data_IF_344702438845
#
_entry.id   IF_344702438845
#
_cell.length_a   1.000
_cell.length_b   1.000
_cell.length_c   1.000
_cell.angle_alpha   90.00
_cell.angle_beta   90.00
_cell.angle_gamma   90.00
#
_symmetry.space_group_name_H-M   'P 1'
#
loop_
_entity.id
_entity.type
_entity.pdbx_description
1 polymer ?
#
# COMPACT_ATOMS: atom_id res chain seq x y z
N UNK A 1 -23.46 4.67 16.31
CA UNK A 1 -22.42 3.58 16.13
C UNK A 1 -21.44 3.59 17.49
N UNK A 2 -21.20 2.08 17.78
CA UNK A 2 -21.25 1.48 19.43
C UNK A 2 -19.61 2.06 19.91
N UNK A 3 -19.38 2.98 20.74
CA UNK A 3 -18.09 3.28 21.59
C UNK A 3 -16.92 1.97 21.89
N UNK A 4 -17.60 1.27 21.71
CA UNK A 4 -17.12 -0.59 22.27
C UNK A 4 -16.62 -1.29 21.00
N UNK A 5 -17.21 -0.55 19.47
CA UNK A 5 -16.51 -1.77 18.22
C UNK A 5 -15.11 -2.09 19.16
N UNK A 6 -14.92 -3.21 19.01
CA UNK A 6 -13.57 -4.17 18.67
C UNK A 6 -12.52 -3.56 17.81
N UNK A 7 -12.86 -2.90 16.80
CA UNK A 7 -12.08 -1.96 16.03
C UNK A 7 -11.50 -0.78 16.24
N UNK A 8 -12.01 0.00 17.38
CA UNK A 8 -11.26 0.83 18.25
C UNK A 8 -10.49 0.48 18.95
N UNK A 9 -9.99 -0.66 19.27
CA UNK A 9 -9.14 -1.23 20.30
C UNK A 9 -7.99 -1.20 19.47
N UNK A 10 -6.70 -1.43 20.30
CA UNK A 10 -5.23 -1.23 19.71
C UNK A 10 -4.95 -2.04 18.81
N UNK A 11 -5.43 -3.23 18.44
CA UNK A 11 -5.86 -4.43 17.97
C UNK A 11 -6.22 -3.63 16.55
N UNK A 12 -6.14 -4.19 15.20
CA UNK A 12 -7.00 -3.58 14.71
C UNK A 12 -6.96 -2.17 13.93
N UNK A 13 -6.43 -1.52 15.02
CA UNK A 13 -6.42 0.59 15.25
C UNK A 13 -5.59 0.88 13.51
N UNK A 14 -4.23 0.07 13.09
CA UNK A 14 -3.52 0.09 12.49
C UNK A 14 -3.88 -0.18 11.11
N UNK A 15 -4.55 -1.63 10.87
CA UNK A 15 -5.17 -1.57 9.78
C UNK A 15 -6.43 -0.70 9.22
N UNK A 16 -6.89 -0.57 9.72
CA UNK A 16 -8.61 0.25 10.12
C UNK A 16 -8.06 1.56 9.18
N UNK A 17 -6.83 1.94 10.28
CA UNK A 17 -6.24 3.51 9.10
C UNK A 17 -6.21 3.13 8.11
N UNK A 18 -5.19 2.36 7.71
CA UNK A 18 -4.77 2.00 6.38
C UNK A 18 -5.72 1.69 5.29
N UNK A 19 -6.89 0.39 5.70
CA UNK A 19 -8.34 0.86 4.89
C UNK A 19 -9.02 1.82 4.87
N UNK A 20 -8.87 2.48 5.06
CA UNK A 20 -9.71 4.27 5.37
C UNK A 20 -8.82 5.00 4.48
N UNK A 21 -7.67 5.17 3.92
CA UNK A 21 -6.84 5.65 3.57
C UNK A 21 -6.86 5.07 2.00
N UNK A 22 -7.27 3.68 1.43
CA UNK A 22 -7.62 3.24 0.51
C UNK A 22 -8.69 2.69 -0.05
N UNK A 23 -9.96 3.28 0.84
CA UNK A 23 -10.93 3.44 0.62
C UNK A 23 -11.81 2.18 0.79
N UNK A 24 -11.13 0.81 1.29
CA UNK A 24 -12.19 0.29 1.30
C UNK A 24 -12.53 -0.28 2.87
N UNK A 25 -12.22 0.27 3.84
CA UNK A 25 -12.88 0.29 5.03
C UNK A 25 -14.83 -0.29 4.65
N UNK A 26 -15.45 -0.79 5.37
CA UNK A 26 -16.69 -1.10 4.98
C UNK A 26 -17.53 -0.12 5.40
N UNK A 27 -17.28 0.20 6.66
CA UNK A 27 -18.29 1.53 7.04
C UNK A 27 -18.35 2.84 6.61
N UNK A 28 -17.43 2.99 5.35
CA UNK A 28 -17.33 4.77 4.64
C UNK A 28 -18.76 4.35 4.38
N UNK A 29 -18.63 6.27 4.38
CA UNK A 29 -19.80 5.95 3.22
C UNK A 29 -19.44 5.50 1.51
N UNK A 30 -20.30 5.49 0.88
CA UNK A 30 -20.43 4.58 -0.55
C UNK A 30 -19.64 5.61 -1.36
N UNK A 31 -20.28 6.77 -1.10
CA UNK A 31 -19.88 8.15 -1.77
C UNK A 31 -18.10 8.58 -1.72
N UNK A 32 -18.13 8.05 -0.51
CA UNK A 32 -16.26 8.51 -0.15
C UNK A 32 -15.30 7.46 -0.60
N UNK A 33 -16.00 6.21 -0.92
CA UNK A 33 -15.72 4.81 -1.58
C UNK A 33 -15.24 4.91 -2.89
N UNK A 34 -16.20 5.44 -3.75
CA UNK A 34 -16.50 5.96 -5.17
C UNK A 34 -15.24 6.50 -5.38
N UNK A 35 -15.21 8.10 -4.80
CA UNK A 35 -14.29 8.83 -4.85
C UNK A 35 -13.25 8.46 -4.94
N UNK A 36 -12.66 7.86 -3.52
CA UNK A 36 -11.24 7.03 -4.12
C UNK A 36 -10.76 6.02 -4.61
N UNK A 37 -11.70 4.92 -5.30
CA UNK A 37 -11.84 4.35 -6.32
C UNK A 37 -11.68 5.14 -7.42
N UNK A 38 -12.18 6.31 -8.30
CA UNK A 38 -11.98 6.80 -9.43
C UNK A 38 -11.10 7.74 -9.11
N UNK A 39 -9.93 8.07 -8.32
CA UNK A 39 -8.98 8.68 -8.33
C UNK A 39 -8.04 7.62 -8.26
N UNK A 40 -7.86 6.42 -7.64
CA UNK A 40 -6.67 5.66 -7.64
C UNK A 40 -6.90 4.65 -8.88
N UNK A 41 -7.84 4.29 -9.88
CA UNK A 41 -7.61 3.54 -11.14
C UNK A 41 -6.97 4.39 -11.99
N UNK A 42 -7.10 5.76 -12.35
CA UNK A 42 -6.77 6.37 -13.51
C UNK A 42 -5.27 6.16 -13.33
N UNK A 43 -4.67 6.43 -11.90
CA UNK A 43 -3.04 6.70 -11.39
C UNK A 43 -2.59 5.24 -11.27
N UNK A 44 -3.28 4.31 -11.64
CA UNK A 44 -2.88 2.87 -12.26
C UNK A 44 -2.43 2.51 -13.27
N UNK A 45 -3.67 3.47 -14.22
CA UNK A 45 -3.69 2.58 -15.65
C UNK A 45 -2.70 4.02 -16.46
N UNK A 46 -2.29 5.18 -15.85
CA UNK A 46 -1.16 5.77 -16.38
C UNK A 46 -0.21 5.76 -15.95
N UNK A 47 0.35 5.50 -14.46
CA UNK A 47 1.62 4.27 -15.14
C UNK A 47 2.04 3.12 -15.67
N UNK A 48 1.15 2.07 -16.59
CA UNK A 48 1.11 1.25 -17.08
C UNK A 48 2.10 1.42 -18.57
N UNK A 49 1.60 3.01 -18.80
CA UNK A 49 1.75 3.88 -19.99
C UNK A 49 3.46 3.95 -19.95
N UNK A 50 4.03 4.31 -19.29
CA UNK A 50 5.75 4.25 -19.05
C UNK A 50 6.31 3.02 -18.61
N UNK A 51 5.87 2.24 -18.04
CA UNK A 51 6.60 0.89 -17.89
C UNK A 51 5.83 0.11 -19.44
N UNK A 52 5.06 0.03 -20.44
CA UNK A 52 4.92 -0.61 -21.47
C UNK A 52 6.00 -0.28 -22.57
N UNK A 53 6.25 1.65 -22.40
CA UNK A 53 7.51 1.98 -23.26
C UNK A 53 9.05 1.60 -23.01
N UNK A 54 8.76 1.51 -21.75
CA UNK A 54 10.23 1.02 -21.22
C UNK A 54 10.42 -0.07 -21.86
N UNK A 55 9.47 -1.52 -21.81
CA UNK A 55 9.72 -2.60 -21.97
C UNK A 55 10.38 -2.58 -23.77
N UNK A 56 9.55 -1.78 -24.43
CA UNK A 56 9.54 -1.91 -25.61
C UNK A 56 11.01 -1.38 -26.35
N UNK A 57 11.48 -0.59 -25.34
CA UNK A 57 12.75 0.02 -25.69
C UNK A 57 14.32 -0.87 -24.82
N UNK A 58 13.74 -1.73 -23.61
CA UNK A 58 15.20 -1.96 -23.74
C UNK A 58 15.37 -3.22 -24.15
N UNK A 59 16.67 -2.94 -24.67
CA UNK A 59 17.46 -4.54 -25.42
C UNK A 59 18.29 -5.40 -24.61
N UNK A 60 18.10 -5.19 -23.10
CA UNK A 60 18.61 -6.01 -22.18
C UNK A 60 18.09 -6.74 -21.55
N UNK A 61 18.43 -8.48 -21.64
CA UNK A 61 17.19 -8.88 -20.77
C UNK A 61 17.11 -8.97 -19.40
N UNK A 62 17.84 -8.46 -18.19
CA UNK A 62 17.74 -7.85 -16.76
C UNK A 62 16.99 -7.03 -16.80
N UNK A 63 17.02 -5.80 -17.92
CA UNK A 63 15.88 -4.94 -17.35
C UNK A 63 14.64 -5.00 -18.09
N UNK A 64 14.49 -5.70 -19.59
CA UNK A 64 13.30 -6.55 -19.92
C UNK A 64 12.39 -7.04 -18.47
N UNK A 65 13.69 -8.61 -18.03
CA UNK A 65 12.84 -9.04 -16.81
C UNK A 65 12.33 -8.17 -15.57
N UNK A 66 13.10 -6.90 -15.30
CA UNK A 66 12.76 -6.15 -14.16
C UNK A 66 11.14 -5.15 -14.66
N UNK A 67 11.43 -4.44 -15.92
CA UNK A 67 10.86 -4.61 -16.49
C UNK A 67 8.90 -4.89 -16.39
N UNK A 68 9.13 -6.30 -16.80
CA UNK A 68 7.92 -7.15 -17.23
C UNK A 68 7.77 -7.47 -15.37
N UNK A 69 8.76 -7.69 -14.28
CA UNK A 69 8.35 -7.58 -13.12
C UNK A 69 7.29 -6.74 -12.61
N UNK A 70 7.77 -5.75 -12.69
CA UNK A 70 7.28 -4.18 -12.50
C UNK A 70 5.49 -3.94 -12.85
N UNK A 71 5.56 -4.27 -14.33
CA UNK A 71 4.23 -4.15 -15.02
C UNK A 71 3.45 -5.30 -14.30
N UNK A 72 3.72 -6.84 -14.10
CA UNK A 72 2.86 -7.44 -13.69
C UNK A 72 2.52 -7.03 -11.86
N UNK A 73 3.62 -6.75 -11.71
CA UNK A 73 3.08 -6.31 -10.04
C UNK A 73 2.25 -5.20 -10.18
N UNK A 74 1.82 -4.03 -10.84
CA UNK A 74 0.76 -3.32 -11.07
C UNK A 74 -0.24 -3.76 -11.22
N UNK A 75 -0.25 -4.74 -12.55
CA UNK A 75 -1.42 -4.99 -12.78
C UNK A 75 -2.11 -6.23 -11.95
N UNK A 76 -1.26 -6.51 -10.63
CA UNK A 76 -1.80 -7.41 -9.74
C UNK A 76 -2.26 -6.37 -8.71
N UNK A 77 -1.94 -5.50 -8.52
CA UNK A 77 -1.97 -4.34 -7.07
C UNK A 77 -3.32 -3.70 -7.88
N UNK A 78 -3.70 -3.38 -8.84
CA UNK A 78 -4.69 -2.78 -9.30
C UNK A 78 -6.36 -3.96 -9.81
N UNK A 79 -5.63 -5.48 -9.95
CA UNK A 79 -6.87 -6.21 -9.68
C UNK A 79 -7.42 -6.26 -8.71
N UNK A 80 -6.18 -6.64 -8.06
CA UNK A 80 -6.54 -6.96 -6.25
C UNK A 80 -7.69 -5.62 -5.54
N UNK A 81 -7.38 -3.84 -6.18
CA UNK A 81 -7.86 -3.23 -6.11
C UNK A 81 -9.57 -3.10 -6.19
N UNK A 82 -9.53 -3.50 -7.80
CA UNK A 82 -10.94 -3.86 -8.25
C UNK A 82 -11.83 -4.87 -7.87
N UNK A 83 -10.84 -6.16 -7.00
CA UNK A 83 -11.92 -7.07 -6.30
C UNK A 83 -12.18 -6.66 -5.50
N UNK A 84 -10.92 -5.81 -4.36
CA UNK A 84 -11.82 -5.32 -3.03
C UNK A 84 -12.49 -4.22 -2.78
N UNK A 85 -12.88 -3.45 -4.19
CA UNK A 85 -14.07 -2.74 -4.02
C UNK A 85 -15.47 -3.43 -4.69
N UNK A 86 -15.10 -4.26 -5.54
CA UNK A 86 -16.48 -4.94 -6.11
C UNK A 86 -17.23 -6.19 -4.89
N UNK A 87 -16.22 -6.61 -4.00
CA UNK A 87 -16.30 -7.55 -2.63
C UNK A 87 -16.58 -6.86 -1.40
N UNK A 88 -16.75 -5.65 -1.39
CA UNK A 88 -17.14 -4.32 -0.47
C UNK A 88 -17.85 -5.34 0.68
N UNK A 89 -19.33 -5.85 0.15
CA UNK A 89 -20.54 -6.74 0.61
C UNK A 89 -20.21 -7.73 1.74
N UNK A 90 -18.94 -8.64 0.93
CA UNK A 90 -18.46 -9.90 1.17
C UNK A 90 -17.38 -9.41 2.72
N UNK A 91 -16.58 -8.44 2.23
CA UNK A 91 -15.71 -7.48 3.54
C UNK A 91 -16.20 -7.22 4.60
N UNK A 92 -17.36 -6.75 4.25
CA UNK A 92 -18.65 -6.09 5.24
C UNK A 92 -19.25 -7.49 6.17
N UNK A 93 -19.33 -8.51 5.56
CA UNK A 93 -19.81 -9.36 6.16
C UNK A 93 -18.64 -10.19 7.15
N UNK A 94 -17.56 -9.78 6.48
CA UNK A 94 -16.07 -10.97 7.17
C UNK A 94 -15.90 -9.81 8.52
N UNK A 95 -16.24 -8.46 8.64
CA UNK A 95 -15.69 -7.52 9.23
C UNK A 95 -16.52 -7.90 11.01
N UNK A 96 -18.55 -7.85 10.09
CA UNK A 96 -19.43 -8.26 11.42
C UNK A 96 -19.12 -9.23 12.07
N UNK A 97 -18.39 -10.84 10.88
CA UNK A 97 -18.51 -11.86 11.67
C UNK A 97 -17.37 -12.10 12.78
N UNK A 98 -16.20 -11.33 12.31
CA UNK A 98 -15.55 -10.91 13.13
C UNK A 98 -16.07 -10.24 14.83
N UNK A 99 -16.46 -9.52 14.62
CA UNK A 99 -17.19 -8.51 16.04
C UNK A 99 -18.04 -9.70 16.71
N UNK A 100 -18.75 -10.32 15.64
CA UNK A 100 -20.06 -11.28 16.75
C UNK A 100 -19.03 -12.39 17.19
N UNK A 101 -18.21 -13.10 17.03
CA UNK A 101 -17.21 -13.68 17.62
C UNK A 101 -16.55 -13.43 18.48
N UNK A 102 -16.33 -12.34 18.36
CA UNK A 102 -15.42 -11.49 19.66
C UNK A 102 -16.50 -11.79 20.81
N UNK A 103 -17.42 -11.28 20.03
CA UNK A 103 -18.99 -10.66 21.47
C UNK A 103 -18.99 -11.84 21.89
N UNK A 104 -19.20 -13.51 21.26
CA UNK A 104 -19.53 -14.64 21.71
C UNK A 104 -18.73 -15.43 22.67
N UNK A 105 -17.74 -15.04 22.26
CA UNK A 105 -16.36 -15.35 23.27
C UNK A 105 -16.86 -15.65 25.52
N UNK A 106 -16.90 -16.44 26.03
CA UNK A 106 -17.44 -16.38 27.63
C UNK A 106 -16.53 -16.46 28.36
N UNK A 107 -15.38 -17.02 28.30
CA UNK A 107 -14.30 -17.59 28.88
C UNK A 107 -13.34 -16.55 28.66
N UNK A 108 -12.26 -16.60 29.78
CA UNK A 108 -10.93 -14.98 29.62
C UNK A 108 -10.06 -15.71 29.04
N UNK A 109 -9.99 -16.92 28.91
CA UNK A 109 -9.20 -18.07 28.50
C UNK A 109 -9.16 -17.68 27.15
N UNK A 110 -10.17 -18.50 26.44
CA UNK A 110 -10.90 -18.28 24.96
C UNK A 110 -10.18 -16.54 24.05
N UNK A 111 -10.77 -15.78 25.14
CA UNK A 111 -10.43 -14.18 24.70
C UNK A 111 -8.59 -13.99 24.56
N UNK A 112 -7.78 -14.49 25.72
CA UNK A 112 -6.72 -14.55 25.47
C UNK A 112 -6.03 -15.41 24.87
N UNK A 113 -6.49 -16.44 23.85
CA UNK A 113 -5.88 -17.17 22.74
C UNK A 113 -6.01 -16.77 21.65
N UNK A 114 -7.36 -15.61 21.70
CA UNK A 114 -7.90 -15.32 20.36
C UNK A 114 -7.50 -13.52 20.11
N UNK A 115 -6.88 -13.17 21.47
CA UNK A 115 -6.16 -11.97 21.50
C UNK A 115 -4.44 -12.34 20.93
N UNK A 116 -4.02 -13.45 21.49
CA UNK A 116 -2.26 -13.35 21.16
C UNK A 116 -2.43 -13.65 19.63
N UNK A 117 -3.00 -14.64 18.75
CA UNK A 117 -3.12 -14.34 17.42
C UNK A 117 -3.66 -13.35 16.40
N UNK A 118 -4.24 -12.50 17.27
CA UNK A 118 -4.77 -11.37 16.54
C UNK A 118 -3.38 -10.27 16.64
N UNK A 119 -2.65 -10.08 18.02
CA UNK A 119 -1.53 -9.27 18.10
C UNK A 119 -0.47 -10.04 17.26
N UNK A 120 -0.13 -11.07 17.43
CA UNK A 120 0.80 -11.92 15.99
C UNK A 120 0.56 -11.50 15.03
N UNK A 121 -1.40 -11.57 14.04
CA UNK A 121 -1.12 -11.16 12.55
C UNK A 121 -0.98 -9.67 12.66
N UNK A 122 -0.77 -9.09 13.78
CA UNK A 122 -0.64 -7.56 13.57
C UNK A 122 0.69 -7.23 13.45
N UNK A 123 1.28 -7.68 14.26
CA UNK A 123 3.32 -8.16 14.07
C UNK A 123 3.38 -8.04 13.21
N UNK A 124 3.21 -9.00 12.33
CA UNK A 124 3.59 -9.37 10.91
C UNK A 124 2.97 -8.60 10.28
N UNK A 125 2.22 -8.27 9.80
CA UNK A 125 1.53 -7.30 8.96
C UNK A 125 2.33 -5.40 9.12
N UNK A 126 2.75 -5.60 10.22
CA UNK A 126 3.64 -4.19 10.38
C UNK A 126 4.80 -3.99 10.43
N UNK A 127 5.25 -5.12 10.23
CA UNK A 127 7.23 -5.89 9.47
C UNK A 127 6.71 -5.78 8.14
N UNK A 128 6.13 -6.68 7.47
CA UNK A 128 5.83 -6.37 6.29
C UNK A 128 5.40 -5.11 5.71
N UNK A 129 4.57 -4.18 6.75
CA UNK A 129 4.31 -2.32 6.18
C UNK A 129 5.45 -2.15 5.57
N UNK A 130 6.93 -2.65 6.71
CA UNK A 130 7.96 -1.23 6.75
C UNK A 130 9.05 -2.06 5.96
N UNK A 131 8.43 -3.41 5.59
CA UNK A 131 9.99 -3.82 4.64
C UNK A 131 9.53 -3.11 3.11
N UNK A 132 7.82 -2.99 2.45
CA UNK A 132 6.99 -2.98 1.65
C UNK A 132 7.58 -1.10 1.41
N UNK A 133 7.19 -0.14 2.43
CA UNK A 133 7.30 0.67 2.79
C UNK A 133 8.49 1.35 2.53
N UNK A 134 9.96 0.78 2.84
CA UNK A 134 11.42 1.13 3.02
C UNK A 134 11.79 1.24 1.25
N UNK A 135 11.07 0.25 0.16
CA UNK A 135 11.51 0.16 -0.96
C UNK A 135 11.25 1.34 -1.58
N UNK A 136 10.03 2.03 -1.95
CA UNK A 136 9.64 3.36 -2.36
C UNK A 136 10.49 4.47 -1.89
N UNK A 137 10.50 4.37 -0.28
CA UNK A 137 10.91 5.59 0.18
C UNK A 137 13.05 5.96 -0.11
N UNK A 138 13.27 4.57 0.01
CA UNK A 138 14.45 4.59 -0.49
C UNK A 138 14.81 5.34 -2.25
N UNK A 139 14.24 4.73 -3.33
CA UNK A 139 14.16 5.16 -3.95
C UNK A 139 13.79 7.15 -4.79
N UNK A 140 13.08 7.21 -3.17
CA UNK A 140 12.71 8.85 -3.13
C UNK A 140 13.83 9.51 -2.62
N UNK A 141 14.71 9.06 -1.69
CA UNK A 141 15.76 9.49 -1.23
C UNK A 141 17.26 9.19 -2.25
N UNK A 142 17.35 8.54 -3.02
CA UNK A 142 18.46 8.02 -3.86
C UNK A 142 19.08 9.81 -4.67
N UNK A 143 17.71 10.19 -5.06
CA UNK A 143 18.49 11.28 -5.88
C UNK A 143 18.67 12.33 -5.19
N UNK A 144 18.24 12.73 -3.52
CA UNK A 144 18.39 13.69 -2.70
C UNK A 144 19.71 13.20 -1.77
N UNK A 145 20.39 11.94 -1.57
CA UNK A 145 21.73 11.48 -1.19
C UNK A 145 22.66 11.97 -2.10
N UNK A 146 22.28 11.87 -3.40
CA UNK A 146 23.24 12.04 -4.88
C UNK A 146 23.91 13.62 -4.85
N UNK A 147 22.79 14.48 -4.96
CA UNK A 147 22.82 15.64 -4.58
C UNK A 147 23.81 16.69 -3.31
N UNK A 148 23.69 15.68 -2.10
CA UNK A 148 23.97 16.21 -0.74
C UNK A 148 25.81 15.45 -1.44
N UNK A 149 26.27 14.31 -1.61
CA UNK A 149 27.26 14.06 -1.95
C UNK A 149 28.27 15.05 -2.91
N UNK A 150 27.30 15.70 -4.25
CA UNK A 150 27.75 15.86 -5.10
C UNK A 150 28.17 17.51 -5.08
N UNK A 151 27.23 17.86 -4.08
CA UNK A 151 27.33 19.30 -3.05
C UNK A 151 28.79 19.77 -2.56
N UNK A 152 29.00 18.83 -1.58
CA UNK A 152 30.19 18.50 -0.93
C UNK A 152 31.56 17.90 -1.58
N UNK A 153 31.09 18.06 -3.01
CA UNK A 153 32.28 17.79 -3.61
C UNK A 153 32.82 18.91 -4.93
N UNK A 154 31.84 19.82 -4.58
CA UNK A 154 31.62 21.08 -5.50
C UNK A 154 31.98 22.69 -5.15
N UNK A 155 32.59 23.26 -5.77
CA UNK A 155 32.48 24.62 -4.80
C UNK A 155 32.23 25.82 -5.66
N UNK A 156 30.60 25.58 -6.30
CA UNK A 156 29.43 26.20 -7.25
C UNK A 156 28.47 26.56 -6.86
N UNK A 157 27.74 27.26 -6.86
CA UNK A 157 26.99 28.07 -6.09
C UNK A 157 25.11 27.15 -6.46
N UNK A 158 24.33 26.95 -5.43
CA UNK A 158 23.49 25.75 -4.83
C UNK A 158 22.41 26.14 -5.61
N UNK A 159 21.72 27.03 -6.56
CA UNK A 159 20.84 27.47 -7.36
C UNK A 159 20.22 26.66 -8.74
N UNK A 160 21.41 25.78 -9.18
CA UNK A 160 20.89 24.63 -10.86
C UNK A 160 21.23 23.34 -10.29
N UNK A 161 21.17 22.54 -9.13
CA UNK A 161 21.22 21.11 -8.69
C UNK A 161 20.16 20.93 -7.63
N UNK A 162 18.78 21.22 -8.26
CA UNK A 162 18.03 20.41 -7.74
C UNK A 162 17.76 18.70 -8.06
N UNK A 163 17.43 17.90 -7.26
CA UNK A 163 17.55 16.29 -8.02
C UNK A 163 17.01 15.76 -9.33
N UNK A 164 16.41 16.96 -9.99
CA UNK A 164 15.43 17.27 -11.25
C UNK A 164 16.36 18.06 -12.62
N UNK A 165 17.28 18.57 -12.35
CA UNK A 165 18.31 19.80 -13.32
C UNK A 165 18.69 18.74 -14.28
N UNK A 166 18.18 18.11 -15.13
CA UNK A 166 19.02 17.42 -15.84
C UNK A 166 19.29 18.41 -17.53
N UNK A 167 20.11 18.72 -17.76
CA UNK A 167 20.14 19.67 -19.09
C UNK A 167 19.23 18.85 -20.59
N UNK A 168 17.95 18.58 -20.24
CA UNK A 168 17.50 18.12 -21.61
C UNK A 168 16.50 19.92 -21.89
N UNK A 169 17.06 20.41 -22.77
CA UNK A 169 16.24 21.86 -23.15
C UNK A 169 14.95 21.74 -22.92
N UNK A 170 14.88 23.10 -22.03
CA UNK A 170 13.74 24.00 -20.66
C UNK A 170 12.54 23.29 -21.03
N UNK A 171 11.83 22.96 -22.64
CA UNK A 171 10.38 22.27 -22.39
C UNK A 171 10.38 20.74 -22.00
N UNK A 172 11.23 20.07 -21.75
CA UNK A 172 11.84 18.45 -21.65
C UNK A 172 11.77 18.27 -20.85
N UNK A 173 12.45 19.21 -20.42
CA UNK A 173 12.62 19.11 -18.08
C UNK A 173 11.28 19.22 -17.67
N UNK A 174 10.72 19.84 -17.97
CA UNK A 174 9.06 20.12 -16.47
C UNK A 174 8.76 18.82 -17.06
N UNK A 175 7.99 18.54 -18.28
CA UNK A 175 7.40 17.80 -18.58
C UNK A 175 7.86 15.96 -17.77
N UNK A 176 9.25 15.77 -17.74
CA UNK A 176 9.96 14.47 -17.56
C UNK A 176 10.09 14.66 -15.86
N UNK A 177 10.35 15.88 -15.20
CA UNK A 177 10.54 15.71 -14.10
C UNK A 177 8.89 15.88 -13.08
N UNK A 178 7.46 16.05 -14.01
CA UNK A 178 5.88 15.70 -13.68
C UNK A 178 6.12 14.38 -13.58
N UNK A 179 6.43 13.44 -14.86
CA UNK A 179 6.15 12.15 -15.02
C UNK A 179 6.86 11.57 -13.88
N UNK A 180 8.28 11.67 -13.64
CA UNK A 180 8.95 11.30 -12.64
C UNK A 180 8.15 11.22 -11.18
N UNK A 181 7.63 12.90 -11.34
CA UNK A 181 7.00 12.90 -9.90
C UNK A 181 5.65 12.00 -9.67
N UNK A 182 4.95 11.68 -10.82
CA UNK A 182 3.45 11.46 -10.62
C UNK A 182 3.93 9.66 -10.43
N UNK A 183 5.34 8.94 -11.16
CA UNK A 183 5.28 7.70 -10.80
C UNK A 183 6.04 7.90 -9.52
N UNK A 184 6.45 8.14 -8.65
CA UNK A 184 7.15 7.99 -7.67
C UNK A 184 5.79 8.29 -6.56
N UNK A 185 5.01 8.91 -6.41
CA UNK A 185 3.63 8.98 -5.91
C UNK A 185 2.76 8.07 -6.35
N UNK A 186 2.94 7.52 -7.51
CA UNK A 186 2.37 5.90 -7.86
C UNK A 186 2.93 4.92 -6.76
N UNK A 187 4.20 4.92 -7.29
CA UNK A 187 4.85 3.79 -6.29
C UNK A 187 4.25 3.45 -4.49
N UNK A 188 4.38 4.64 -4.23
CA UNK A 188 4.11 5.13 -2.65
C UNK A 188 2.55 4.54 -2.28
N UNK A 189 1.68 5.05 -2.97
CA UNK A 189 0.53 4.71 -3.16
C UNK A 189 0.30 3.06 -3.43
N UNK A 190 0.72 2.58 -4.19
CA UNK A 190 0.35 1.18 -4.56
C UNK A 190 1.41 0.74 -3.13
N UNK A 191 1.98 0.35 -3.09
CA UNK A 191 3.02 0.47 -1.85
C UNK A 191 1.64 0.80 -0.76
N UNK A 192 1.04 1.42 -0.30
CA UNK A 192 -0.08 1.13 0.65
C UNK A 192 -1.15 0.29 0.40
N UNK A 193 -1.84 0.80 -0.96
CA UNK A 193 -2.66 -0.49 -1.51
C UNK A 193 -2.48 -1.60 -0.77
N UNK A 194 -1.25 -2.44 -1.69
CA UNK A 194 -0.72 -3.76 -1.16
C UNK A 194 -0.65 -4.13 0.11
N UNK A 195 -0.43 -3.06 0.63
CA UNK A 195 0.01 -3.54 2.39
C UNK A 195 -1.49 -3.64 3.36
N UNK A 196 -2.30 -3.12 2.62
CA UNK A 196 -3.81 -2.12 3.50
C UNK A 196 -4.35 -3.62 3.35
N UNK A 197 -4.33 -4.30 1.63
CA UNK A 197 -5.00 -5.54 1.00
C UNK A 197 -4.21 -6.95 2.39
N UNK A 198 -2.81 -7.13 2.19
CA UNK A 198 -2.74 -7.91 2.37
C UNK A 198 -2.61 -7.92 4.39
N UNK A 199 -2.55 -7.22 5.01
CA UNK A 199 -3.32 -6.85 6.27
C UNK A 199 -4.32 -7.11 6.59
N UNK A 200 -5.59 -7.06 5.93
CA UNK A 200 -6.56 -7.13 5.82
C UNK A 200 -6.69 -8.62 5.80
N UNK A 201 -5.85 -9.75 4.96
CA UNK A 201 -5.60 -11.16 4.61
C UNK A 201 -4.91 -11.81 5.88
N UNK A 202 -4.22 -11.28 6.61
CA UNK A 202 -3.65 -11.68 7.64
C UNK A 202 -3.85 -11.58 8.69
N UNK A 203 -4.76 -10.63 9.17
CA UNK A 203 -5.77 -10.25 10.24
C UNK A 203 -6.81 -11.61 9.97
N UNK A 204 -7.68 -11.34 8.90
CA UNK A 204 -8.96 -12.44 9.06
C UNK A 204 -8.26 -14.42 8.88
N UNK A 205 -6.56 -13.99 8.41
CA UNK A 205 -6.67 -15.57 8.36
C UNK A 205 -6.14 -15.70 10.18
N UNK A 206 -5.25 -14.66 10.46
CA UNK A 206 -5.24 -15.67 12.24
C UNK A 206 -6.34 -15.27 12.75
N UNK A 207 -7.47 -14.60 12.78
CA UNK A 207 -8.67 -14.53 13.28
C UNK A 207 -9.52 -16.20 13.17
N UNK A 208 -9.32 -16.86 11.91
CA UNK A 208 -9.81 -17.70 11.95
C UNK A 208 -8.61 -19.08 12.14
N UNK A 209 -7.46 -19.06 12.86
CA UNK A 209 -6.76 -19.96 13.51
C UNK A 209 -6.54 -19.64 14.92
N UNK A 210 -7.34 -18.37 15.37
CA UNK A 210 -7.33 -18.13 16.81
C UNK A 210 -8.60 -19.15 17.19
N UNK A 211 -9.84 -18.85 16.14
CA UNK A 211 -11.03 -19.21 16.27
C UNK A 211 -10.85 -21.28 16.20
N UNK A 212 -10.09 -21.52 15.13
CA UNK A 212 -9.75 -23.01 15.33
C UNK A 212 -9.00 -23.25 16.76
N UNK A 213 -8.08 -22.77 17.19
CA UNK A 213 -7.21 -23.01 18.70
C UNK A 213 -7.77 -22.91 19.72
N UNK A 214 -9.45 -21.94 19.61
CA UNK A 214 -10.34 -22.23 20.67
C UNK A 214 -11.06 -23.26 20.95
N UNK A 215 -11.93 -23.87 19.86
CA UNK A 215 -12.56 -25.15 19.64
C UNK A 215 -11.71 -26.37 20.06
N UNK A 216 -10.32 -26.47 18.82
CA UNK A 216 -9.57 -27.97 19.09
C UNK A 216 -8.32 -27.90 20.07
#
# INVERSE_FOLDING_TARGET
MDPNSIFRTRYYSFSRILMKFVGIWPYHTTTSKVLIFVILLPLSITTAYPQGRYLVQTTNINDLFKGLTSMVLTIIITYQLVIMTMYHAKIKVCFKRIEDDWLSLKTDIEKTILQRHTEYGQYLSKVYAALITFTPVSYLLKPVIMTLIESENSTTPSLAKLPYYVDYGEKWNDQFALLMLHCSVAIVIHSIIIVTINSFYYAAIQHACGMFAIIG
#
